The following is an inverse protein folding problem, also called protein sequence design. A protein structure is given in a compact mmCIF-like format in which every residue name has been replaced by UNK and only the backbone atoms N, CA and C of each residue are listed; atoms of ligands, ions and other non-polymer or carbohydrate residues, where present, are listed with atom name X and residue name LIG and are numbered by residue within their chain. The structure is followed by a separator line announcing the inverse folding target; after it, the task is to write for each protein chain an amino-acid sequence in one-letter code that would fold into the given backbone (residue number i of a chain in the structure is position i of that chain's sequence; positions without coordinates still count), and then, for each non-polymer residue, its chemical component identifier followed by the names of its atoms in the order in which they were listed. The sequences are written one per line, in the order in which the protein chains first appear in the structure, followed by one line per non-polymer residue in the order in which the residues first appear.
data_IF_176799873803
#
_entry.id   IF_176799873803
#
_cell.length_a   1.000
_cell.length_b   1.000
_cell.length_c   1.000
_cell.angle_alpha   90.00
_cell.angle_beta   90.00
_cell.angle_gamma   90.00
#
_symmetry.space_group_name_H-M   'P 1'
#
loop_
_entity.id
_entity.type
_entity.pdbx_description
1 polymer ?
#
# COMPACT_ATOMS: atom_id res chain seq x y z
N UNK A 1 15.72 5.78 14.48
CA UNK A 1 15.60 5.76 13.00
C UNK A 1 14.40 4.97 12.18
N UNK A 2 13.18 5.22 13.13
CA UNK A 2 12.11 4.54 12.34
C UNK A 2 10.97 4.74 11.17
N UNK A 3 11.43 6.04 11.00
CA UNK A 3 10.84 6.61 9.45
C UNK A 3 11.24 6.08 8.41
N UNK A 4 10.45 5.54 7.56
CA UNK A 4 10.55 5.35 5.97
C UNK A 4 9.60 6.42 4.93
N UNK A 5 10.32 6.67 3.93
CA UNK A 5 9.50 6.82 2.75
C UNK A 5 9.05 6.10 1.85
N UNK A 6 7.86 5.62 1.34
CA UNK A 6 7.19 4.50 0.13
C UNK A 6 7.78 5.72 -0.80
N UNK A 7 8.26 4.26 -1.83
CA UNK A 7 8.49 5.05 -3.45
C UNK A 7 8.09 3.54 -4.16
N UNK A 8 7.43 4.64 -5.27
CA UNK A 8 7.33 3.56 -6.07
C UNK A 8 8.73 2.79 -6.54
N UNK A 9 8.21 1.62 -7.30
CA UNK A 9 9.43 0.48 -7.94
C UNK A 9 9.90 1.22 -9.07
N UNK A 10 9.08 2.02 -9.74
CA UNK A 10 9.37 2.39 -11.19
C UNK A 10 9.72 3.98 -10.87
N UNK A 11 10.02 4.77 -9.90
CA UNK A 11 10.15 5.87 -9.59
C UNK A 11 9.44 7.22 -10.01
N UNK A 12 8.52 6.65 -10.86
CA UNK A 12 7.40 7.76 -11.77
C UNK A 12 6.53 8.11 -10.84
N UNK A 13 5.63 7.39 -10.25
CA UNK A 13 4.61 7.61 -9.08
C UNK A 13 4.27 8.37 -8.28
N UNK A 14 4.83 9.71 -8.20
CA UNK A 14 4.92 10.76 -6.80
C UNK A 14 3.47 10.99 -7.21
N UNK A 15 3.23 11.16 -5.43
CA UNK A 15 2.19 11.49 -5.02
C UNK A 15 0.63 10.36 -5.37
N UNK A 16 0.97 9.47 -5.74
CA UNK A 16 0.04 7.94 -6.01
C UNK A 16 -0.02 7.40 -4.79
N UNK A 17 -1.41 7.09 -4.57
CA UNK A 17 -1.81 6.13 -3.40
C UNK A 17 -1.19 4.96 -3.57
N UNK A 18 -1.25 4.01 -2.28
CA UNK A 18 -0.39 2.95 -2.43
C UNK A 18 -1.39 2.03 -2.28
N UNK A 19 -1.54 0.95 -3.36
CA UNK A 19 -2.20 0.47 -3.77
C UNK A 19 -1.84 -1.41 -3.00
N UNK A 20 -2.83 -2.67 -2.80
CA UNK A 20 -2.46 -3.39 -2.60
C UNK A 20 -2.13 -4.28 -3.78
N UNK A 21 -1.20 -5.53 -3.42
CA UNK A 21 -0.42 -5.96 -4.78
C UNK A 21 0.43 -5.26 -5.55
N UNK A 22 0.51 -4.08 -5.10
CA UNK A 22 1.69 -3.05 -6.10
C UNK A 22 2.61 -3.23 -5.35
N UNK A 23 4.08 -3.22 -6.35
CA UNK A 23 5.52 -3.22 -6.01
C UNK A 23 5.70 -1.77 -5.64
N UNK A 24 6.42 -1.39 -4.61
CA UNK A 24 6.99 -0.46 -3.74
C UNK A 24 8.12 -0.98 -2.76
N UNK A 25 9.17 0.27 -2.58
CA UNK A 25 10.33 0.36 -2.59
C UNK A 25 9.97 1.44 -0.93
N UNK A 26 10.60 0.81 0.43
CA UNK A 26 10.82 1.29 1.92
C UNK A 26 11.89 2.06 2.02
N UNK A 27 12.41 2.94 1.92
CA UNK A 27 13.76 4.06 2.08
C UNK A 27 13.92 4.87 3.44
N UNK A 28 15.00 5.29 3.84
CA UNK A 28 15.08 5.93 5.08
C UNK A 28 14.65 7.14 4.25
N UNK A 29 14.46 7.86 6.01
CA UNK A 29 14.29 9.63 5.73
C UNK A 29 15.88 9.88 6.13
N UNK A 30 16.58 9.72 5.25
CA UNK A 30 18.28 10.82 5.34
C UNK A 30 18.98 9.32 5.99
N UNK A 31 20.03 9.20 5.12
CA UNK A 31 20.84 7.81 5.93
C UNK A 31 21.99 8.62 5.99
N UNK A 32 23.11 7.38 6.44
CA UNK A 32 24.57 8.16 6.31
C UNK A 32 25.01 8.46 5.54
N UNK A 33 26.12 9.46 4.94
CA UNK A 33 26.46 10.31 4.16
C UNK A 33 25.11 11.37 3.33
N UNK A 34 24.18 11.03 3.80
CA UNK A 34 22.76 11.87 3.00
C UNK A 34 22.33 10.84 1.87
N UNK A 35 22.88 9.70 2.33
CA UNK A 35 22.61 8.45 1.06
C UNK A 35 20.93 8.10 1.17
N UNK A 36 20.50 7.84 0.25
CA UNK A 36 18.93 6.93 0.65
C UNK A 36 19.00 5.49 0.81
N UNK A 37 18.99 4.82 1.83
CA UNK A 37 19.03 3.43 1.74
C UNK A 37 17.57 2.54 2.18
N UNK A 38 17.43 1.48 0.90
CA UNK A 38 16.31 1.02 0.83
C UNK A 38 16.56 -0.47 1.94
N UNK A 39 15.17 -0.91 2.23
CA UNK A 39 14.62 -2.25 2.46
C UNK A 39 14.68 -3.16 1.61
N UNK A 40 16.00 -4.50 1.75
CA UNK A 40 15.85 -5.08 0.83
C UNK A 40 16.08 -6.23 1.19
N UNK A 41 15.41 -7.10 0.70
CA UNK A 41 16.10 -9.38 0.86
C UNK A 41 16.29 -9.73 -0.71
N UNK A 42 17.31 -11.13 -0.25
CA UNK A 42 17.93 -11.91 -0.99
C UNK A 42 17.50 -13.37 -0.59
N UNK A 43 17.67 -14.24 -1.93
CA UNK A 43 17.78 -15.76 -1.39
C UNK A 43 18.92 -16.24 -0.40
N UNK A 44 18.24 -16.94 0.74
CA UNK A 44 19.02 -17.36 2.25
C UNK A 44 19.87 -18.17 1.06
N UNK A 45 21.23 -17.91 1.68
CA UNK A 45 22.70 -18.60 1.65
C UNK A 45 23.26 -18.96 2.55
N UNK A 46 24.18 -19.94 2.64
CA UNK A 46 25.29 -20.72 3.58
C UNK A 46 26.08 -19.43 4.17
N UNK A 47 26.12 -17.69 3.40
CA UNK A 47 27.09 -16.97 3.47
C UNK A 47 26.18 -15.41 4.21
N UNK A 48 24.69 -15.79 3.19
CA UNK A 48 23.47 -14.60 3.60
C UNK A 48 22.61 -15.23 4.45
N UNK A 49 22.73 -15.13 5.77
CA UNK A 49 21.36 -15.05 6.43
C UNK A 49 20.88 -14.77 7.94
N UNK A 50 20.06 -14.42 8.55
CA UNK A 50 20.12 -13.38 9.49
C UNK A 50 20.83 -14.29 10.65
N UNK A 51 21.34 -13.26 11.37
CA UNK A 51 22.21 -13.73 12.53
C UNK A 51 21.99 -14.71 13.30
N UNK A 52 20.58 -14.87 13.83
CA UNK A 52 20.05 -15.61 15.25
C UNK A 52 19.15 -16.61 14.93
N UNK A 53 18.22 -16.26 13.73
CA UNK A 53 17.53 -17.14 13.46
C UNK A 53 17.91 -18.69 11.96
N UNK A 54 18.73 -17.75 11.23
CA UNK A 54 19.23 -18.25 10.36
C UNK A 54 18.19 -18.49 9.11
N UNK A 55 17.33 -16.86 9.16
CA UNK A 55 16.24 -17.42 8.36
C UNK A 55 16.97 -16.29 6.99
N UNK A 56 16.50 -16.09 6.05
CA UNK A 56 16.28 -14.80 4.89
C UNK A 56 16.51 -13.72 5.46
N UNK A 57 18.03 -12.89 5.49
CA UNK A 57 18.16 -11.73 5.87
C UNK A 57 17.23 -10.65 5.51
N UNK A 58 17.10 -9.32 5.77
CA UNK A 58 17.08 -8.48 5.73
C UNK A 58 17.62 -7.00 6.29
N UNK A 59 18.25 -6.22 5.10
CA UNK A 59 19.08 -5.44 5.32
C UNK A 59 18.61 -4.21 4.52
N UNK A 60 19.28 -3.30 4.77
CA UNK A 60 19.50 -2.03 4.19
C UNK A 60 20.78 -1.40 2.79
N UNK A 61 20.55 -1.26 1.90
CA UNK A 61 21.61 -0.94 1.13
C UNK A 61 21.20 0.03 0.35
N UNK A 62 22.43 1.23 -0.29
CA UNK A 62 22.06 1.89 -1.05
C UNK A 62 21.83 1.85 -2.42
N UNK A 63 22.14 0.64 -2.97
CA UNK A 63 21.87 0.22 -4.26
C UNK A 63 20.27 0.22 -4.51
N UNK A 64 19.94 0.39 -5.68
CA UNK A 64 18.66 0.34 -6.53
C UNK A 64 18.56 -0.85 -7.04
N UNK A 65 17.64 -1.93 -6.72
CA UNK A 65 17.26 -3.25 -7.63
C UNK A 65 15.99 -3.73 -7.28
N UNK A 66 15.60 -4.36 -8.08
CA UNK A 66 14.30 -5.16 -7.95
C UNK A 66 14.15 -6.42 -6.40
N UNK A 67 15.56 -6.33 -5.77
CA UNK A 67 15.51 -6.75 -4.27
C UNK A 67 15.12 -5.94 -3.57
N UNK A 68 14.86 -4.93 -3.37
CA UNK A 68 14.31 -3.76 -2.80
C UNK A 68 12.47 -3.77 -3.19
N UNK A 69 12.04 -4.47 -3.68
CA UNK A 69 10.76 -4.45 -3.99
C UNK A 69 9.70 -5.23 -2.97
N UNK A 70 8.78 -4.59 -2.50
CA UNK A 70 8.14 -5.07 -1.80
C UNK A 70 6.65 -4.69 -2.11
N UNK A 71 5.40 -5.74 -1.66
CA UNK A 71 4.18 -5.38 -1.77
C UNK A 71 3.24 -5.48 -0.57
N UNK A 72 2.18 -4.34 -0.37
CA UNK A 72 1.55 -4.68 0.74
C UNK A 72 0.23 -6.09 0.27
N UNK A 73 0.08 -6.83 1.04
CA UNK A 73 -0.89 -7.50 1.08
C UNK A 73 -1.96 -7.35 2.32
N UNK A 74 -3.30 -8.18 1.91
CA UNK A 74 -4.41 -8.01 2.87
C UNK A 74 -3.93 -8.72 3.75
N UNK A 75 -4.08 -8.23 5.16
CA UNK A 75 -4.74 -9.20 6.22
C UNK A 75 -5.02 -10.82 6.25
N UNK A 76 -6.12 -11.19 6.14
CA UNK A 76 -6.99 -12.17 5.92
C UNK A 76 -6.49 -12.65 4.04
N UNK A 77 -6.08 -13.53 3.91
CA UNK A 77 -5.62 -14.76 2.98
C UNK A 77 -6.77 -14.55 1.85
N UNK A 78 -7.94 -15.05 2.75
CA UNK A 78 -9.54 -15.19 1.93
C UNK A 78 -9.65 -13.93 1.19
N UNK A 79 -9.21 -12.86 1.59
CA UNK A 79 -9.86 -11.53 1.47
C UNK A 79 -8.79 -10.36 -0.09
N UNK A 80 -7.80 -11.30 0.13
CA UNK A 80 -6.74 -10.97 -0.68
C UNK A 80 -6.78 -10.16 -2.17
N UNK A 81 -7.45 -11.16 -2.78
CA UNK A 81 -8.32 -11.21 -4.56
C UNK A 81 -9.45 -9.76 -4.67
N UNK A 82 -10.41 -9.74 -3.89
CA UNK A 82 -11.17 -9.13 -3.74
C UNK A 82 -10.59 -7.20 -3.31
N UNK A 83 -9.35 -7.34 -2.48
CA UNK A 83 -9.10 -6.29 -2.39
C UNK A 83 -7.64 -5.90 -3.48
N UNK A 84 -7.68 -6.71 -3.80
CA UNK A 84 -6.18 -6.00 -4.78
C UNK A 84 -6.34 -5.21 -5.75
N UNK A 85 -5.41 -4.11 -6.01
CA UNK A 85 -5.76 -2.60 -6.41
C UNK A 85 -6.15 -1.47 -5.38
N UNK A 86 -6.96 -2.28 -4.35
CA UNK A 86 -7.74 -1.09 -3.03
C UNK A 86 -6.73 -0.19 -2.69
N UNK A 87 -6.95 0.73 -2.25
CA UNK A 87 -5.54 1.66 -1.23
C UNK A 87 -5.49 1.18 -0.13
N UNK A 88 -4.20 0.92 0.18
CA UNK A 88 -4.05 0.48 1.26
C UNK A 88 -3.99 1.58 2.81
N UNK A 89 -4.80 1.26 3.51
CA UNK A 89 -5.18 2.36 4.32
C UNK A 89 -4.24 2.26 5.49
N UNK A 90 -3.80 3.62 5.98
CA UNK A 90 -3.03 4.11 6.81
C UNK A 90 -3.26 3.09 8.44
N UNK A 91 -2.59 2.81 9.26
CA UNK A 91 -2.51 2.52 10.37
C UNK A 91 -3.73 1.15 10.62
N UNK A 92 -3.98 0.45 9.16
CA UNK A 92 -4.32 -1.19 9.29
C UNK A 92 -3.07 -2.01 9.20
N UNK A 93 -3.61 -3.10 9.90
CA UNK A 93 -2.55 -4.25 9.70
C UNK A 93 -2.74 -4.76 8.01
N UNK A 94 -1.47 -5.25 8.25
CA UNK A 94 -1.13 -5.58 6.35
C UNK A 94 0.07 -6.87 6.71
N UNK A 95 0.14 -7.22 5.41
CA UNK A 95 1.39 -7.92 5.50
C UNK A 95 2.19 -7.24 4.30
N UNK A 96 3.44 -7.75 4.23
CA UNK A 96 4.62 -7.11 3.58
C UNK A 96 5.36 -8.70 3.20
N UNK A 97 5.37 -8.79 1.42
CA UNK A 97 5.41 -9.50 1.46
C UNK A 97 6.90 -9.02 0.18
N UNK A 98 8.02 -9.77 0.29
CA UNK A 98 9.30 -9.45 -0.57
C UNK A 98 8.73 -9.90 -2.04
N UNK A 99 8.77 -9.32 -2.93
CA UNK A 99 8.00 -9.05 -4.40
C UNK A 99 8.59 -10.10 -5.49
N UNK A 100 10.57 -10.33 -5.08
CA UNK A 100 11.23 -11.90 -5.52
C UNK A 100 10.78 -12.98 -4.71
N UNK A 101 11.17 -12.78 -3.88
CA UNK A 101 10.84 -14.19 -3.16
C UNK A 101 9.87 -14.92 -2.10
N UNK A 102 8.68 -13.92 -2.48
CA UNK A 102 7.19 -14.27 -2.31
C UNK A 102 7.49 -14.49 -0.48
N UNK A 103 8.41 -13.83 0.90
CA UNK A 103 8.69 -13.99 1.56
C UNK A 103 7.84 -12.91 2.49
N UNK A 104 7.20 -13.13 3.70
CA UNK A 104 6.23 -12.20 4.34
C UNK A 104 7.42 -11.72 5.35
N UNK A 105 7.98 -10.19 5.56
CA UNK A 105 8.40 -9.59 6.18
C UNK A 105 8.04 -10.17 7.82
N UNK A 106 9.16 -10.52 8.93
CA UNK A 106 9.06 -11.21 10.07
C UNK A 106 9.57 -10.61 11.13
N UNK A 107 8.78 -9.66 12.28
CA UNK A 107 9.68 -9.88 13.54
C UNK A 107 9.79 -10.53 14.74
N UNK A 108 10.74 -10.95 15.02
CA UNK A 108 11.05 -12.23 16.03
C UNK A 108 11.47 -11.80 16.99
N UNK A 109 10.10 -11.16 17.99
CA UNK A 109 10.37 -10.83 19.18
C UNK A 109 10.97 -11.04 19.95
N UNK A 110 11.76 -12.62 19.85
CA UNK A 110 12.44 -13.08 21.17
C UNK A 110 13.81 -13.37 20.62
N UNK A 111 14.37 -12.82 19.24
CA UNK A 111 15.56 -13.13 18.90
C UNK A 111 16.37 -11.86 19.01
N UNK A 112 16.98 -11.01 20.24
CA UNK A 112 17.11 -9.66 20.48
C UNK A 112 18.32 -9.81 19.51
N UNK A 113 19.25 -8.87 19.11
CA UNK A 113 20.31 -8.37 18.46
C UNK A 113 20.83 -7.11 19.58
N UNK A 114 21.94 -7.47 20.34
CA UNK A 114 22.45 -6.37 20.43
C UNK A 114 24.00 -5.52 19.68
N UNK A 115 23.30 -3.93 19.62
CA UNK A 115 23.68 -3.25 18.51
C UNK A 115 24.26 -1.88 19.42
N UNK A 116 24.74 -0.76 18.85
CA UNK A 116 24.98 0.57 19.97
C UNK A 116 23.80 1.19 19.81
N UNK A 117 22.97 1.13 19.60
CA UNK A 117 21.33 1.46 19.88
C UNK A 117 21.11 0.81 20.82
N UNK A 118 21.20 -0.04 21.64
CA UNK A 118 20.62 -1.01 22.68
C UNK A 118 20.35 -2.19 21.75
N UNK A 119 19.11 -3.12 22.48
CA UNK A 119 18.30 -4.20 22.43
C UNK A 119 17.52 -4.36 21.63
N UNK A 120 17.79 -4.33 19.85
CA UNK A 120 17.02 -4.67 19.28
C UNK A 120 16.48 -5.83 19.27
N UNK A 121 15.61 -6.13 17.90
CA UNK A 121 14.97 -7.62 17.54
C UNK A 121 15.15 -8.11 16.39
N UNK A 122 15.67 -9.15 15.54
CA UNK A 122 15.96 -9.42 14.71
C UNK A 122 14.25 -9.11 13.92
N UNK A 123 14.77 -8.96 12.36
CA UNK A 123 14.03 -8.79 11.22
C UNK A 123 14.26 -10.17 10.27
N UNK A 124 13.61 -10.60 9.89
CA UNK A 124 13.53 -11.68 8.49
C UNK A 124 12.79 -11.68 7.48
N UNK A 125 12.67 -12.21 6.58
CA UNK A 125 11.48 -12.11 5.49
C UNK A 125 11.96 -13.90 5.26
N UNK A 126 10.47 -14.01 6.34
CA UNK A 126 9.72 -15.33 6.43
C UNK A 126 8.46 -15.41 6.66
N UNK A 127 7.54 -16.24 5.76
CA UNK A 127 6.50 -16.32 6.36
C UNK A 127 5.86 -17.55 7.13
N UNK A 128 5.70 -17.66 8.46
CA UNK A 128 5.24 -17.83 9.14
C UNK A 128 3.78 -18.51 8.75
N UNK A 129 3.68 -19.53 9.17
CA UNK A 129 2.10 -20.03 9.00
C UNK A 129 1.78 -20.82 10.51
N UNK A 130 0.28 -20.44 10.49
CA UNK A 130 -0.36 -21.86 11.64
C UNK A 130 -0.73 -22.74 10.67
N UNK A 131 -1.35 -23.63 11.52
CA UNK A 131 -2.48 -25.12 11.14
C UNK A 131 -3.16 -24.54 10.07
N UNK A 132 -3.81 -23.22 9.87
CA UNK A 132 -4.61 -22.71 8.30
C UNK A 132 -4.47 -22.23 7.80
N UNK A 133 -3.12 -22.13 7.59
CA UNK A 133 -2.31 -21.61 6.46
C UNK A 133 -2.29 -20.10 6.58
N UNK A 134 -2.91 -19.66 7.64
CA UNK A 134 -2.67 -17.64 8.07
C UNK A 134 -1.23 -17.61 8.39
N UNK A 135 -1.02 -16.17 7.89
CA UNK A 135 0.16 -15.49 8.69
C UNK A 135 -0.09 -15.19 10.47
N UNK A 136 1.42 -15.91 10.71
CA UNK A 136 1.01 -15.56 12.22
C UNK A 136 1.15 -14.42 12.26
N UNK A 137 1.23 -13.76 13.57
CA UNK A 137 0.99 -12.14 14.35
C UNK A 137 3.00 -11.77 13.73
N UNK A 138 3.65 -12.22 14.09
CA UNK A 138 4.91 -12.14 13.77
C UNK A 138 5.22 -11.18 12.18
N UNK A 139 4.51 -11.95 11.30
CA UNK A 139 4.25 -11.13 9.92
C UNK A 139 3.24 -10.43 9.92
N UNK A 140 2.27 -9.73 11.09
CA UNK A 140 1.75 -8.63 10.70
C UNK A 140 2.16 -7.85 11.24
N UNK A 141 2.62 -6.33 10.04
CA UNK A 141 2.62 -5.06 10.24
C UNK A 141 1.62 -3.80 9.79
N UNK A 142 2.35 -2.77 10.51
CA UNK A 142 1.47 -1.19 10.54
C UNK A 142 2.38 -0.45 9.75
N UNK A 143 1.47 0.26 8.33
CA UNK A 143 2.09 1.60 8.02
C UNK A 143 1.67 2.96 8.75
N UNK A 144 2.32 2.56 9.67
CA UNK A 144 1.80 4.05 10.56
C UNK A 144 2.61 5.56 10.28
N UNK A 145 1.90 6.17 9.35
CA UNK A 145 1.63 7.79 9.47
C UNK A 145 1.47 8.35 10.18
N UNK A 146 1.36 10.09 10.16
CA UNK A 146 0.99 11.13 10.96
C UNK A 146 -0.44 11.70 10.02
N UNK A 147 -1.10 12.16 11.23
CA UNK A 147 -2.86 12.25 10.54
C UNK A 147 -2.48 13.27 9.44
N UNK A 148 -3.36 12.57 8.17
CA UNK A 148 -2.80 14.12 7.36
C UNK A 148 -3.99 15.31 7.11
N UNK A 149 -4.40 15.58 8.51
CA UNK A 149 -5.11 16.18 8.53
C UNK A 149 -4.83 17.88 9.45
N UNK A 150 -4.13 18.48 8.24
CA UNK A 150 -3.85 20.06 8.46
C UNK A 150 -3.73 20.47 6.33
N UNK A 151 -3.21 19.79 5.57
CA UNK A 151 -3.27 20.56 4.12
C UNK A 151 -3.42 19.81 3.23
N UNK A 152 -4.31 18.45 3.08
CA UNK A 152 -4.21 17.81 1.89
C UNK A 152 -6.17 16.76 1.99
N UNK A 153 -6.64 17.86 1.06
CA UNK A 153 -7.94 17.17 0.85
C UNK A 153 -7.82 15.74 0.60
N UNK A 154 -8.47 15.07 1.53
CA UNK A 154 -8.71 13.53 1.49
C UNK A 154 -9.94 13.00 0.06
N UNK A 155 -9.16 11.79 -0.64
CA UNK A 155 -10.48 11.34 -1.79
C UNK A 155 -11.86 11.47 -1.36
N UNK A 156 -12.58 11.29 0.13
CA UNK A 156 -13.64 11.17 0.75
C UNK A 156 -14.52 12.48 0.01
N UNK A 157 -13.74 13.58 -0.40
CA UNK A 157 -14.73 14.70 -0.74
C UNK A 157 -15.27 14.45 -2.58
N UNK A 158 -15.79 13.48 -3.04
CA UNK A 158 -16.21 13.08 -4.71
C UNK A 158 -17.47 14.74 -4.05
N UNK A 159 -17.73 15.09 -4.75
CA UNK A 159 -18.74 16.19 -4.91
C UNK A 159 -19.81 15.37 -5.42
N UNK A 160 -21.15 15.11 -4.79
CA UNK A 160 -21.89 14.11 -5.24
C UNK A 160 -22.65 14.67 -6.95
N UNK A 161 -22.96 13.92 -7.60
CA UNK A 161 -23.26 14.79 -9.25
C UNK A 161 -24.60 15.64 -9.07
N UNK A 162 -24.75 16.57 -9.47
CA UNK A 162 -25.91 17.09 -9.28
C UNK A 162 -27.05 16.53 -10.05
N UNK A 163 -27.91 15.98 -9.23
CA UNK A 163 -29.28 15.73 -9.53
C UNK A 163 -29.71 16.40 -10.79
N UNK A 164 -29.87 16.30 -12.29
CA UNK A 164 -30.86 16.68 -13.01
C UNK A 164 -32.54 16.63 -12.62
N UNK A 165 -32.50 17.61 -12.20
CA UNK A 165 -33.70 18.22 -11.52
C UNK A 165 -34.06 19.47 -12.24
N UNK A 166 -34.04 19.17 -13.52
CA UNK A 166 -34.58 20.78 -14.05
C UNK A 166 -34.61 20.68 -15.64
N UNK A 167 -35.65 20.56 -16.34
CA UNK A 167 -36.24 21.28 -17.63
C UNK A 167 -36.98 19.82 -17.98
N UNK A 168 -38.64 19.79 -17.76
CA UNK A 168 -39.35 21.27 -19.09
C UNK A 168 -40.94 21.87 -18.42
N UNK A 169 -40.92 23.14 -18.94
CA UNK A 169 -42.66 23.70 -18.94
C UNK A 169 -42.73 23.43 -20.18
N UNK A 170 -43.77 22.61 -20.21
CA UNK A 170 -44.76 22.42 -22.11
C UNK A 170 -45.29 23.86 -21.94
N UNK A 171 -44.94 24.35 -22.98
CA UNK A 171 -45.34 25.61 -23.74
C UNK A 171 -46.36 25.20 -24.77
N UNK A 172 -47.74 25.11 -24.78
CA UNK A 172 -49.07 25.23 -25.57
C UNK A 172 -48.61 26.52 -26.42
N UNK A 173 -48.40 26.12 -27.54
CA UNK A 173 -48.86 26.62 -29.01
C UNK A 173 -48.55 26.46 -29.94
N UNK A 174 -50.08 26.23 -30.21
CA UNK A 174 -50.04 25.58 -31.58
C UNK A 174 -51.49 26.49 -32.64
N UNK A 175 -50.94 27.22 -33.40
CA UNK A 175 -51.69 28.08 -34.44
C UNK A 175 -52.05 27.61 -35.45
N UNK A 176 -53.16 28.08 -36.73
CA UNK A 176 -54.20 27.71 -36.52
C UNK A 176 -54.30 26.84 -37.72
N UNK A 177 -55.62 25.71 -38.22
CA UNK A 177 -56.09 25.59 -39.21
C UNK A 177 -57.24 26.16 -40.10
N UNK A 178 -56.58 26.16 -40.75
CA UNK A 178 -57.80 27.09 -42.00
C UNK A 178 -58.81 25.56 -42.19
N UNK A 179 -59.96 26.14 -43.27
CA UNK A 179 -61.41 25.50 -43.63
C UNK A 179 -62.21 26.21 -43.46
N UNK A 180 -62.77 26.54 -44.56
CA UNK A 180 -63.79 27.58 -45.64
C UNK A 180 -65.31 26.10 -44.77
N UNK A 181 -66.42 27.49 -44.36
CA UNK A 181 -67.53 27.44 -45.10
C UNK A 181 -68.46 26.59 -45.30
N UNK A 182 -70.07 26.85 -45.39
CA UNK A 182 -70.55 28.36 -45.47
C UNK A 182 -72.24 27.54 -44.64
N UNK A 183 -72.83 28.85 -44.71
CA UNK A 183 -74.34 28.85 -44.31
C UNK A 183 -75.10 28.46 -43.49
N UNK A 184 -76.25 29.63 -43.35
CA UNK A 184 -77.45 29.60 -42.48
C UNK A 184 -78.15 30.64 -41.77
#
# INVERSE_FOLDING_TARGET
RNTFIILSADRTAMGQVLTYGQNFCLATTGGFEDRMLYLSSDHRTLLRSSKRSWLQEVYLTDEASYLNCWQAAFLDPQFRLEYEGSPVPANAKIILNHSQTNRGLAAHRHLFLSGRFGKEVEVAAHTHLDLHRVEKPKNHWMLVTGNPRRDSSTMLDVPKPPAEDARAPEQDSQAPGQGADPGG
#
